data_IF_507503476236
#
_entry.id   IF_507503476236
#
_cell.length_a   1.000
_cell.length_b   1.000
_cell.length_c   1.000
_cell.angle_alpha   90.00
_cell.angle_beta   90.00
_cell.angle_gamma   90.00
#
_symmetry.space_group_name_H-M   'P 1'
#
loop_
_entity.id
_entity.type
_entity.pdbx_description
1 polymer ?
#
# COMPACT_ATOMS: atom_id res chain seq x y z
N UNK A 1 7.32 -12.94 -34.11
CA UNK A 1 5.69 -11.99 -33.16
C UNK A 1 6.27 -11.86 -31.66
N UNK A 2 6.66 -12.96 -31.19
CA UNK A 2 6.59 -12.87 -29.39
C UNK A 2 7.34 -12.31 -29.10
N UNK A 3 9.26 -12.21 -30.00
CA UNK A 3 10.24 -11.46 -29.00
C UNK A 3 9.69 -10.16 -29.56
N UNK A 4 9.27 -9.37 -30.35
CA UNK A 4 8.83 -7.96 -30.57
C UNK A 4 7.54 -7.80 -29.64
N UNK A 5 6.93 -7.90 -29.45
CA UNK A 5 5.41 -8.06 -28.75
C UNK A 5 6.18 -8.09 -27.13
N UNK A 6 6.87 -8.85 -26.49
CA UNK A 6 7.69 -8.69 -25.27
C UNK A 6 8.54 -7.65 -25.00
N UNK A 7 9.12 -7.02 -26.26
CA UNK A 7 9.66 -5.97 -26.48
C UNK A 7 9.23 -4.96 -26.44
N UNK A 8 7.89 -4.27 -26.78
CA UNK A 8 6.74 -3.40 -27.01
C UNK A 8 6.62 -3.66 -25.73
N UNK A 9 6.15 -4.42 -24.23
CA UNK A 9 5.62 -4.20 -23.05
C UNK A 9 6.47 -3.80 -22.27
N UNK A 10 7.70 -4.37 -22.71
CA UNK A 10 9.03 -3.62 -21.32
C UNK A 10 9.22 -1.96 -21.60
N UNK A 11 9.06 -1.62 -22.92
CA UNK A 11 9.21 -0.10 -23.13
C UNK A 11 7.83 0.58 -22.90
N UNK A 12 6.54 -0.02 -22.66
CA UNK A 12 5.50 0.45 -22.18
C UNK A 12 5.84 0.70 -20.47
N UNK A 13 6.04 -0.36 -19.88
CA UNK A 13 6.45 -0.27 -19.01
C UNK A 13 7.00 0.84 -17.87
N UNK A 14 8.25 1.03 -18.89
CA UNK A 14 8.87 1.81 -18.90
C UNK A 14 8.62 3.20 -18.69
N UNK A 15 7.97 3.55 -20.15
CA UNK A 15 6.79 4.98 -20.19
C UNK A 15 5.80 4.96 -18.98
N UNK A 16 5.19 4.31 -18.43
CA UNK A 16 3.99 3.88 -17.14
C UNK A 16 5.19 4.87 -15.98
N UNK A 17 6.32 4.23 -16.06
CA UNK A 17 6.79 4.75 -14.77
C UNK A 17 7.58 6.17 -14.63
N UNK A 18 8.00 6.27 -15.99
CA UNK A 18 8.39 7.56 -16.74
C UNK A 18 7.36 8.81 -16.65
N UNK A 19 6.21 8.41 -16.94
CA UNK A 19 5.31 9.36 -16.76
C UNK A 19 5.12 10.01 -15.38
N UNK A 20 5.26 9.09 -14.11
CA UNK A 20 5.05 9.45 -12.98
C UNK A 20 6.12 10.09 -12.16
N UNK A 21 7.63 10.14 -13.16
CA UNK A 21 8.81 10.69 -12.64
C UNK A 21 8.58 11.73 -13.25
N UNK A 22 8.26 12.20 -14.36
CA UNK A 22 8.23 13.37 -15.37
C UNK A 22 7.07 14.75 -14.73
N UNK A 23 5.98 13.92 -13.73
CA UNK A 23 5.13 14.63 -13.15
C UNK A 23 5.90 14.61 -11.71
N UNK A 24 6.87 14.86 -11.14
CA UNK A 24 7.52 14.54 -10.38
C UNK A 24 6.58 14.03 -8.70
N UNK A 25 6.18 13.14 -8.97
CA UNK A 25 5.10 12.15 -8.17
C UNK A 25 5.93 10.60 -7.42
N UNK A 26 7.03 10.61 -8.54
CA UNK A 26 7.65 9.53 -8.02
C UNK A 26 8.97 9.26 -7.92
N UNK A 27 9.44 8.73 -6.87
CA UNK A 27 11.37 8.33 -7.02
C UNK A 27 10.99 6.90 -6.15
N UNK A 28 11.88 6.37 -6.70
CA UNK A 28 11.84 4.91 -5.92
C UNK A 28 12.85 3.68 -7.30
N UNK A 29 12.08 2.50 -6.85
CA UNK A 29 12.37 1.58 -7.59
C UNK A 29 11.04 0.42 -8.03
N UNK A 30 11.16 0.19 -9.04
CA UNK A 30 10.58 -0.93 -9.40
C UNK A 30 11.04 -1.95 -10.11
N UNK A 31 10.01 -3.48 -9.89
CA UNK A 31 10.09 -4.63 -10.24
C UNK A 31 9.07 -5.26 -10.93
N UNK A 32 9.02 -5.82 -11.97
CA UNK A 32 8.08 -6.61 -12.47
C UNK A 32 8.57 -8.40 -13.06
N UNK A 33 7.92 -8.76 -13.02
CA UNK A 33 8.47 -10.55 -13.24
C UNK A 33 7.35 -11.30 -13.35
N UNK A 34 7.54 -12.33 -14.10
CA UNK A 34 6.40 -12.65 -14.45
C UNK A 34 6.91 -14.93 -14.39
N UNK A 35 6.74 -15.82 -13.68
CA UNK A 35 6.71 -17.05 -13.67
C UNK A 35 8.46 -16.82 -13.10
N UNK A 36 8.64 -15.68 -12.17
CA UNK A 36 10.48 -15.71 -12.20
C UNK A 36 11.24 -15.36 -13.18
N UNK A 37 10.85 -14.96 -14.20
CA UNK A 37 11.91 -13.92 -15.26
C UNK A 37 11.28 -12.64 -14.94
N UNK A 38 12.23 -11.54 -14.62
CA UNK A 38 11.98 -10.16 -14.63
C UNK A 38 12.24 -9.98 -15.74
N UNK A 39 11.09 -8.98 -15.97
CA UNK A 39 10.60 -8.14 -17.19
C UNK A 39 11.20 -6.49 -17.12
N UNK A 40 10.97 -6.18 -15.75
CA UNK A 40 11.40 -4.76 -15.61
C UNK A 40 12.36 -4.69 -14.32
N UNK A 41 13.43 -4.72 -13.93
CA UNK A 41 14.21 -3.96 -12.78
C UNK A 41 14.61 -2.94 -12.52
N UNK A 42 14.42 -1.78 -12.50
CA UNK A 42 14.78 -0.44 -12.65
C UNK A 42 14.65 0.85 -11.04
N UNK A 43 15.24 1.66 -11.14
CA UNK A 43 15.46 2.37 -10.05
C UNK A 43 15.05 3.80 -10.87
N UNK A 44 14.93 4.78 -10.25
CA UNK A 44 14.10 5.93 -10.74
C UNK A 44 14.18 6.87 -9.66
N UNK A 45 14.47 8.55 -10.37
CA UNK A 45 14.55 9.52 -9.37
C UNK A 45 15.96 9.19 -8.36
N UNK A 46 16.05 10.23 -7.32
CA UNK A 46 17.16 9.69 -6.33
C UNK A 46 16.68 9.22 -4.89
N UNK A 47 17.44 8.59 -4.37
CA UNK A 47 17.91 7.79 -3.53
C UNK A 47 17.93 8.96 -2.37
N UNK A 48 18.97 10.41 -2.67
CA UNK A 48 19.36 10.92 -1.63
C UNK A 48 19.73 12.03 -2.76
N UNK A 49 18.65 13.21 -2.10
CA UNK A 49 18.47 14.56 -3.11
C UNK A 49 19.55 15.59 -3.16
N UNK A 50 19.88 15.46 -1.81
CA UNK A 50 21.06 16.42 -1.51
C UNK A 50 22.76 16.08 -1.86
N UNK A 51 22.84 14.54 -1.71
CA UNK A 51 23.84 13.75 -2.75
C UNK A 51 24.11 13.79 -4.14
N UNK A 52 23.06 13.82 -4.53
CA UNK A 52 22.26 13.32 -6.28
C UNK A 52 22.54 12.07 -6.53
N UNK A 53 22.43 11.16 -5.49
CA UNK A 53 22.08 9.78 -5.73
C UNK A 53 21.46 9.44 -6.17
N UNK A 54 21.06 8.59 -7.38
CA UNK A 54 20.25 8.02 -7.93
C UNK A 54 19.67 6.59 -7.46
N UNK A 55 18.23 6.41 -7.28
CA UNK A 55 17.80 5.31 -6.99
C UNK A 55 18.64 4.17 -7.92
N UNK A 56 18.16 2.69 -7.48
CA UNK A 56 18.67 1.73 -8.15
C UNK A 56 18.01 0.61 -7.43
N UNK A 57 17.70 -0.73 -8.24
CA UNK A 57 17.07 -1.63 -7.83
C UNK A 57 17.74 -2.33 -6.48
N UNK A 58 18.82 -1.81 -6.28
CA UNK A 58 19.51 -2.08 -5.08
C UNK A 58 19.26 -1.10 -3.47
N UNK A 59 18.91 -0.27 -3.72
CA UNK A 59 18.24 0.78 -2.71
C UNK A 59 17.48 -0.09 -2.46
N UNK A 60 17.38 0.52 -0.98
CA UNK A 60 16.73 -0.04 0.09
C UNK A 60 15.49 0.77 0.84
N UNK A 61 14.23 0.17 0.69
CA UNK A 61 13.22 1.22 1.25
C UNK A 61 12.37 0.68 2.83
N UNK A 62 12.12 1.38 3.05
CA UNK A 62 11.16 1.35 4.51
C UNK A 62 10.20 0.85 3.38
N UNK A 63 9.56 -0.55 4.34
CA UNK A 63 8.15 -1.10 3.93
C UNK A 63 7.06 -0.78 4.35
N UNK A 64 6.75 -0.07 5.21
CA UNK A 64 5.78 0.19 6.36
C UNK A 64 4.75 -1.38 6.30
N UNK A 65 3.67 -1.55 5.91
CA UNK A 65 2.58 -2.45 6.24
C UNK A 65 3.01 -3.74 5.31
N UNK A 66 3.51 -3.46 4.49
CA UNK A 66 4.29 -4.57 3.70
C UNK A 66 4.92 -5.51 4.93
N UNK A 67 5.07 -5.21 5.41
CA UNK A 67 6.01 -6.03 6.80
C UNK A 67 4.79 -6.71 7.51
N UNK A 68 3.56 -6.70 7.36
CA UNK A 68 2.27 -7.28 7.90
C UNK A 68 2.29 -9.14 7.18
N UNK A 69 2.95 -8.76 6.07
CA UNK A 69 3.04 -10.03 5.45
C UNK A 69 4.17 -11.21 6.34
N UNK A 70 5.48 -10.49 6.72
CA UNK A 70 6.27 -11.36 7.16
C UNK A 70 5.80 -11.59 8.61
N UNK A 71 5.26 -11.01 9.43
CA UNK A 71 4.55 -11.23 10.64
C UNK A 71 3.72 -12.15 11.00
N UNK A 72 2.74 -11.86 9.67
CA UNK A 72 1.46 -13.29 9.70
C UNK A 72 2.24 -14.46 8.95
N UNK A 73 3.18 -14.83 8.30
CA UNK A 73 3.75 -15.42 7.77
C UNK A 73 5.18 -16.14 8.93
N UNK A 74 5.67 -15.36 10.00
CA UNK A 74 5.93 -16.32 11.44
C UNK A 74 4.87 -16.45 12.36
N UNK A 75 3.75 -16.09 12.35
CA UNK A 75 3.10 -16.45 13.17
C UNK A 75 2.73 -18.56 12.35
N UNK A 76 1.98 -18.41 10.84
CA UNK A 76 2.06 -19.78 10.44
C UNK A 76 3.03 -20.44 10.43
N UNK A 77 4.29 -19.87 11.06
CA UNK A 77 5.53 -21.00 10.84
C UNK A 77 5.47 -21.46 12.80
N UNK A 78 5.34 -20.45 13.31
CA UNK A 78 5.06 -20.75 15.00
C UNK A 78 3.67 -22.18 15.13
N UNK A 79 2.97 -22.12 14.22
CA UNK A 79 2.01 -22.76 14.55
C UNK A 79 2.10 -24.40 13.85
N UNK A 80 3.29 -23.93 12.02
CA UNK A 80 3.65 -25.34 11.90
C UNK A 80 4.55 -26.17 12.70
N UNK A 81 5.29 -25.34 13.74
CA UNK A 81 5.86 -26.34 14.70
C UNK A 81 5.48 -26.43 16.17
N UNK A 82 3.81 -26.23 16.15
CA UNK A 82 2.74 -27.01 17.28
C UNK A 82 3.38 -25.87 18.62
N UNK A 83 3.48 -24.57 18.11
CA UNK A 83 3.49 -23.68 19.30
C UNK A 83 2.80 -22.44 19.39
N UNK A 84 1.63 -22.68 18.52
CA UNK A 84 0.41 -22.09 18.62
C UNK A 84 -0.66 -22.65 17.90
N UNK A 85 -1.81 -22.00 17.83
CA UNK A 85 -2.72 -22.20 17.28
C UNK A 85 -3.46 -20.65 16.18
N UNK A 86 -4.16 -20.61 15.56
CA UNK A 86 -4.17 -19.50 15.23
C UNK A 86 -5.86 -19.10 15.72
N UNK A 87 -6.34 -20.33 16.07
CA UNK A 87 -7.30 -19.78 16.22
C UNK A 87 -7.47 -19.93 18.39
N UNK A 88 -6.27 -20.27 18.57
CA UNK A 88 -5.87 -19.61 20.21
C UNK A 88 -6.08 -18.19 20.59
N UNK A 89 -6.76 -17.96 21.76
CA UNK A 89 -7.13 -16.90 22.72
C UNK A 89 -5.87 -16.36 22.97
N UNK A 90 -5.52 -15.02 22.65
CA UNK A 90 -4.56 -14.22 22.79
C UNK A 90 -4.27 -14.70 24.32
N UNK A 91 -5.11 -14.59 25.46
CA UNK A 91 -4.73 -14.80 26.56
C UNK A 91 -3.50 -16.10 27.18
N UNK A 92 -3.90 -16.83 25.96
CA UNK A 92 -2.78 -18.17 26.51
C UNK A 92 -1.64 -17.70 26.52
N UNK A 93 -0.72 -16.42 25.85
CA UNK A 93 0.01 -16.45 25.95
C UNK A 93 1.15 -15.23 26.29
N UNK A 94 -0.38 -14.41 26.91
CA UNK A 94 -0.12 -13.26 27.74
C UNK A 94 -0.83 -13.37 28.54
N UNK A 95 -0.37 -13.79 29.74
CA UNK A 95 -1.05 -13.91 31.25
C UNK A 95 -2.15 -12.63 31.60
N UNK A 96 -1.22 -11.82 31.47
CA UNK A 96 -1.84 -10.43 32.18
C UNK A 96 -2.34 -9.77 30.85
N UNK A 97 -3.01 -10.18 29.81
CA UNK A 97 -4.10 -10.08 28.58
C UNK A 97 -5.59 -9.33 30.09
N UNK A 98 -5.87 -8.12 29.34
CA UNK A 98 -7.31 -7.55 30.44
C UNK A 98 -8.29 -8.80 30.00
N UNK A 99 -9.49 -8.42 30.80
CA UNK A 99 -10.49 -9.57 30.50
C UNK A 99 -11.41 -9.09 29.45
N UNK A 100 -11.12 -7.83 28.89
CA UNK A 100 -11.90 -7.24 27.50
C UNK A 100 -11.37 -8.49 26.11
N UNK A 101 -9.73 -8.96 26.37
CA UNK A 101 -9.80 -9.67 25.26
C UNK A 101 -9.91 -11.40 25.85
N UNK A 102 -10.70 -11.69 26.64
CA UNK A 102 -11.14 -12.80 26.77
C UNK A 102 -11.08 -13.85 25.08
N UNK A 103 -11.71 -13.31 24.26
CA UNK A 103 -12.48 -13.80 22.97
C UNK A 103 -11.51 -13.57 21.96
N UNK A 104 -10.56 -12.45 22.10
CA UNK A 104 -9.90 -11.77 21.28
C UNK A 104 -8.42 -13.40 20.63
N UNK A 105 -8.54 -14.10 19.91
CA UNK A 105 -7.83 -14.80 19.05
C UNK A 105 -6.55 -14.52 18.36
N UNK A 106 -5.30 -15.15 17.82
CA UNK A 106 -4.37 -14.67 16.87
C UNK A 106 -4.83 -14.18 15.64
N UNK A 107 -6.12 -15.01 15.10
CA UNK A 107 -7.00 -14.94 13.71
C UNK A 107 -7.54 -13.70 13.79
N UNK A 108 -8.26 -13.19 14.96
CA UNK A 108 -8.58 -11.82 14.89
C UNK A 108 -7.35 -11.00 14.52
N UNK A 109 -6.43 -11.01 15.00
CA UNK A 109 -5.02 -10.20 15.35
C UNK A 109 -4.50 -9.74 13.51
N UNK A 110 -4.79 -11.27 13.38
CA UNK A 110 -4.14 -11.29 11.53
C UNK A 110 -5.07 -10.93 10.56
N UNK A 111 -6.47 -11.12 10.47
CA UNK A 111 -7.94 -10.47 9.90
C UNK A 111 -8.07 -9.02 10.51
N UNK A 112 -7.29 -8.72 11.16
CA UNK A 112 -8.00 -7.06 11.63
C UNK A 112 -9.55 -7.17 12.04
N UNK A 113 -10.42 -8.15 12.55
CA UNK A 113 -11.17 -8.48 13.43
C UNK A 113 -11.13 -8.49 14.90
N UNK A 114 -10.32 -8.10 15.50
CA UNK A 114 -10.20 -8.28 16.68
C UNK A 114 -11.09 -7.20 17.89
N UNK A 115 -11.29 -5.82 17.44
CA UNK A 115 -11.55 -4.58 17.76
C UNK A 115 -10.97 -3.88 18.66
N UNK A 116 -9.49 -4.70 18.76
CA UNK A 116 -8.13 -3.62 19.38
C UNK A 116 -8.11 -2.06 18.59
N UNK A 117 -8.59 -1.33 19.40
CA UNK A 117 -7.95 0.22 18.51
C UNK A 117 -6.81 0.43 18.17
N UNK A 118 -6.46 0.78 16.97
CA UNK A 118 -5.36 0.98 16.12
C UNK A 118 -4.43 2.32 17.44
N UNK A 119 -3.16 2.27 17.57
CA UNK A 119 -2.76 2.88 18.43
C UNK A 119 -2.38 3.73 17.77
N UNK A 120 -2.11 3.87 16.41
CA UNK A 120 -1.28 4.80 15.28
C UNK A 120 -2.61 6.06 15.11
N UNK A 121 -4.08 5.74 15.14
CA UNK A 121 -5.37 6.80 15.33
C UNK A 121 -5.47 7.59 16.71
N UNK A 122 -4.61 7.33 17.91
CA UNK A 122 -4.96 7.80 19.31
C UNK A 122 -4.39 9.46 19.17
N UNK A 123 -4.56 10.38 19.65
CA UNK A 123 -4.55 11.91 20.03
C UNK A 123 -3.08 12.07 20.24
N UNK A 124 -2.83 11.31 20.74
CA UNK A 124 -0.71 11.22 21.13
C UNK A 124 0.03 11.03 20.42
N UNK A 125 -0.42 9.89 19.31
CA UNK A 125 0.32 9.32 18.43
C UNK A 125 1.42 10.32 17.73
N UNK A 126 1.28 11.38 17.16
CA UNK A 126 2.41 12.23 16.66
C UNK A 126 3.36 12.70 17.76
N UNK A 127 2.50 13.01 18.97
CA UNK A 127 3.60 13.89 19.36
C UNK A 127 4.79 12.72 20.15
N UNK A 128 4.19 11.17 19.71
CA UNK A 128 5.01 9.93 20.71
C UNK A 128 5.70 9.52 19.29
N UNK A 129 5.41 9.49 18.11
CA UNK A 129 6.14 8.85 17.37
C UNK A 129 7.85 8.71 16.86
N UNK A 130 8.49 9.65 17.52
CA UNK A 130 9.99 10.21 17.03
C UNK A 130 10.45 9.65 18.67
N UNK A 131 9.65 8.62 19.46
CA UNK A 131 10.17 8.69 20.96
C UNK A 131 10.13 6.86 21.08
N UNK A 132 11.86 6.61 21.27
CA UNK A 132 11.84 5.06 21.38
C UNK A 132 11.13 4.45 22.30
N UNK A 133 10.58 3.01 21.77
CA UNK A 133 9.95 2.23 22.79
C UNK A 133 10.39 0.54 23.11
N UNK A 134 9.64 0.36 23.79
CA UNK A 134 10.12 -1.22 23.89
C UNK A 134 8.44 -2.06 23.51
N UNK A 135 8.51 -3.32 22.45
CA UNK A 135 7.32 -4.15 22.80
C UNK A 135 6.13 -4.36 23.61
N UNK A 136 6.72 -4.44 24.60
CA UNK A 136 5.92 -3.84 26.34
C UNK A 136 5.20 -2.76 26.27
N UNK A 137 5.72 -1.45 26.24
CA UNK A 137 5.15 0.06 26.44
C UNK A 137 4.54 0.06 25.32
N UNK A 138 4.51 -0.58 23.85
CA UNK A 138 4.09 -0.24 22.95
C UNK A 138 2.71 -0.84 23.02
N UNK A 139 2.55 -2.05 23.52
CA UNK A 139 1.26 -2.87 23.84
C UNK A 139 0.51 -2.16 24.96
N UNK A 140 1.35 -1.50 26.20
CA UNK A 140 0.54 -0.82 27.39
C UNK A 140 -0.24 0.65 26.78
N UNK A 141 0.01 0.78 25.69
CA UNK A 141 -0.76 2.20 24.99
C UNK A 141 -1.98 1.50 24.89
N UNK A 142 -2.23 0.74 24.50
CA UNK A 142 -3.58 0.07 23.89
C UNK A 142 -4.00 -0.80 24.77
N UNK A 143 -3.64 -2.00 25.41
CA UNK A 143 -3.85 -2.93 26.12
C UNK A 143 -4.88 -2.76 27.06
N UNK A 144 -5.13 -1.53 27.82
CA UNK A 144 -6.59 -1.06 28.65
C UNK A 144 -7.72 -0.93 28.04
N UNK A 145 -7.36 0.28 26.74
CA UNK A 145 -8.55 0.82 25.91
C UNK A 145 -9.74 -0.47 25.73
N UNK A 146 -10.92 0.22 25.63
CA UNK A 146 -12.01 -0.76 25.00
C UNK A 146 -11.54 -1.64 24.00
N UNK A 147 -12.46 -2.68 23.75
CA UNK A 147 -12.71 -2.88 22.34
C UNK A 147 -13.84 -1.77 21.24
N UNK A 148 -13.45 -1.63 20.09
CA UNK A 148 -14.31 -0.68 19.52
C UNK A 148 -15.59 -1.58 18.97
N UNK A 149 -15.13 -2.62 18.89
CA UNK A 149 -16.59 -3.75 18.49
C UNK A 149 -15.98 -5.51 19.06
N UNK A 150 -17.11 -6.41 19.06
CA UNK A 150 -16.67 -7.29 19.47
C UNK A 150 -15.38 -8.17 18.80
N UNK A 151 -14.85 -9.28 19.33
CA UNK A 151 -14.18 -10.34 18.09
C UNK A 151 -14.78 -10.76 17.19
N UNK A 152 -14.19 -10.54 15.87
CA UNK A 152 -15.05 -11.44 14.75
C UNK A 152 -16.16 -10.78 14.43
N UNK A 153 -16.91 -9.64 14.91
CA UNK A 153 -17.99 -9.12 14.03
C UNK A 153 -17.78 -7.90 12.88
N UNK A 154 -16.85 -6.86 13.20
CA UNK A 154 -15.93 -6.13 12.52
C UNK A 154 -15.02 -5.98 11.72
N UNK A 155 -14.75 -5.15 10.80
CA UNK A 155 -13.15 -5.37 10.23
C UNK A 155 -12.52 -4.06 10.69
N UNK A 156 -11.99 -3.60 11.33
CA UNK A 156 -11.35 -2.56 11.50
C UNK A 156 -9.58 -2.63 11.16
N UNK A 157 -8.91 -1.74 10.43
CA UNK A 157 -7.20 -2.22 10.24
C UNK A 157 -6.68 -1.69 11.42
N UNK A 158 -6.35 -2.43 11.45
CA UNK A 158 -5.29 -2.23 13.90
C UNK A 158 -3.72 -2.53 13.46
N UNK A 159 -3.25 -1.60 13.29
CA UNK A 159 -1.50 -1.23 13.61
C UNK A 159 -1.53 -1.96 15.47
N UNK A 160 -2.32 -1.89 16.01
CA UNK A 160 -1.93 -2.52 17.41
C UNK A 160 -2.31 -4.20 17.19
N UNK A 161 -3.32 -4.60 16.77
CA UNK A 161 -3.14 -6.09 16.21
C UNK A 161 -1.90 -6.64 15.80
N UNK A 162 -1.25 -6.34 14.81
CA UNK A 162 -0.17 -6.52 14.35
C UNK A 162 1.09 -6.58 15.15
N UNK A 163 1.73 -5.35 16.38
CA UNK A 163 2.52 -5.22 16.86
C UNK A 163 1.84 -6.16 18.02
N UNK A 164 0.74 -6.40 18.35
CA UNK A 164 1.00 -7.48 19.58
C UNK A 164 0.92 -9.09 19.02
N UNK A 165 1.49 -9.23 17.83
CA UNK A 165 1.04 -10.06 17.01
C UNK A 165 3.11 -10.67 16.63
N UNK A 166 3.94 -9.47 16.54
CA UNK A 166 5.13 -9.38 17.28
C UNK A 166 5.55 -9.33 18.53
N UNK A 167 4.88 -9.06 19.44
CA UNK A 167 5.06 -9.08 20.56
C UNK A 167 4.55 -10.89 21.16
N UNK A 168 3.89 -11.36 20.63
CA UNK A 168 3.63 -12.69 20.83
C UNK A 168 4.86 -13.66 20.39
N UNK A 169 5.41 -13.37 19.23
CA UNK A 169 6.11 -14.15 18.24
C UNK A 169 7.16 -14.06 19.24
N UNK A 170 7.68 -12.57 19.77
CA UNK A 170 9.07 -12.45 20.84
C UNK A 170 8.84 -13.97 22.23
N UNK A 171 7.66 -13.76 22.76
CA UNK A 171 7.13 -14.16 23.79
C UNK A 171 7.00 -15.89 23.84
N UNK A 172 6.68 -15.92 22.65
CA UNK A 172 6.68 -17.19 22.30
C UNK A 172 7.90 -18.33 21.40
N UNK A 173 8.84 -17.59 20.66
CA UNK A 173 9.99 -18.18 19.97
C UNK A 173 11.05 -17.78 21.14
N UNK A 174 11.09 -16.95 22.04
CA UNK A 174 12.21 -16.28 22.72
C UNK A 174 13.32 -15.51 22.12
N UNK A 175 12.97 -15.31 20.98
CA UNK A 175 14.22 -14.44 19.81
C UNK A 175 13.62 -13.06 19.96
N UNK A 176 13.67 -12.20 19.87
CA UNK A 176 13.34 -10.87 19.23
C UNK A 176 12.90 -10.72 17.61
N UNK A 177 11.78 -10.20 17.58
CA UNK A 177 10.86 -10.60 16.28
C UNK A 177 12.02 -9.63 15.23
N UNK A 178 13.01 -9.34 15.00
CA UNK A 178 14.10 -8.87 13.63
C UNK A 178 14.78 -10.33 13.75
N UNK A 179 15.58 -11.23 15.25
CA UNK A 179 15.86 -12.07 14.81
C UNK A 179 15.48 -13.07 13.95
N UNK A 180 13.83 -13.38 14.65
CA UNK A 180 13.05 -14.54 14.46
C UNK A 180 12.81 -14.42 13.10
N UNK A 181 12.28 -13.11 12.11
CA UNK A 181 12.19 -12.80 10.88
C UNK A 181 13.37 -13.09 9.84
N UNK A 182 14.41 -13.05 10.39
CA UNK A 182 15.90 -12.91 9.75
C UNK A 182 16.56 -14.15 9.29
N UNK A 183 16.41 -15.09 10.71
CA UNK A 183 16.49 -16.50 10.71
C UNK A 183 15.59 -17.72 9.80
N UNK A 184 14.06 -17.19 9.84
CA UNK A 184 13.19 -17.75 9.13
C UNK A 184 12.78 -17.24 7.76
N UNK A 185 12.71 -15.97 7.54
CA UNK A 185 12.53 -15.98 6.55
C UNK A 185 13.85 -15.34 5.52
N UNK A 186 14.04 -13.99 5.54
CA UNK A 186 15.10 -13.65 4.76
C UNK A 186 16.30 -14.32 4.54
N UNK A 187 17.20 -15.26 5.71
CA UNK A 187 18.06 -16.30 5.27
C UNK A 187 17.33 -17.52 4.16
N UNK A 188 16.49 -18.13 4.88
CA UNK A 188 15.69 -19.09 3.77
C UNK A 188 15.82 -18.79 2.12
N UNK A 189 15.21 -17.79 1.84
CA UNK A 189 14.78 -17.52 0.94
C UNK A 189 15.85 -16.43 0.23
N UNK A 190 17.38 -15.87 0.91
CA UNK A 190 18.40 -15.29 -0.03
C UNK A 190 18.18 -13.73 0.44
N UNK A 191 17.69 -13.23 1.02
CA UNK A 191 16.96 -11.91 0.93
C UNK A 191 18.22 -11.08 1.86
N UNK A 192 19.33 -11.08 1.16
CA UNK A 192 20.18 -10.69 2.03
C UNK A 192 20.01 -8.99 2.44
N UNK A 193 19.37 -7.95 1.32
CA UNK A 193 19.56 -6.64 0.98
C UNK A 193 17.99 -6.57 2.28
N UNK A 194 17.07 -7.17 2.98
CA UNK A 194 16.32 -7.04 3.59
C UNK A 194 16.65 -6.97 5.48
N UNK A 195 15.72 -7.01 6.01
CA UNK A 195 15.98 -6.47 7.25
C UNK A 195 15.18 -5.35 7.84
N UNK A 196 15.08 -5.79 9.87
CA UNK A 196 14.60 -4.70 10.49
C UNK A 196 15.36 -3.43 10.75
N UNK A 197 14.43 -2.18 10.25
CA UNK A 197 15.17 -0.65 10.35
C UNK A 197 15.28 -0.61 11.73
N UNK A 198 16.30 0.90 11.65
CA UNK A 198 16.83 0.81 13.25
C UNK A 198 17.66 2.42 12.63
N UNK A 199 17.20 3.32 13.54
CA UNK A 199 17.39 4.85 13.40
C UNK A 199 18.80 4.91 13.52
N UNK A 200 19.69 3.77 14.59
CA UNK A 200 21.23 4.39 15.11
C UNK A 200 22.24 3.02 14.02
N UNK A 201 21.62 2.50 13.19
CA UNK A 201 22.23 1.11 12.07
C UNK A 201 22.66 1.98 11.01
N UNK A 202 23.77 1.74 10.43
CA UNK A 202 24.51 2.09 9.18
C UNK A 202 23.63 1.39 8.49
N UNK A 203 22.87 1.36 7.54
CA UNK A 203 22.07 0.12 6.53
C UNK A 203 22.31 1.08 5.44
N UNK A 204 23.54 0.33 4.69
CA UNK A 204 24.01 0.85 3.06
C UNK A 204 23.13 0.83 2.13
N UNK A 205 22.93 1.43 1.27
CA UNK A 205 22.17 1.67 0.22
C UNK A 205 20.43 2.20 0.52
N UNK A 206 20.57 2.46 1.91
CA UNK A 206 18.98 2.72 2.39
C UNK A 206 18.28 4.55 1.43
N UNK A 207 17.40 4.64 0.95
CA UNK A 207 16.84 5.68 0.45
C UNK A 207 17.01 6.68 1.48
N UNK A 208 16.85 8.16 1.75
CA UNK A 208 16.10 9.16 2.49
C UNK A 208 14.66 9.04 2.07
N UNK A 209 13.72 9.30 3.11
CA UNK A 209 12.51 9.22 2.91
C UNK A 209 12.65 11.17 2.75
N UNK A 210 11.37 11.21 1.46
CA UNK A 210 10.48 12.61 1.31
C UNK A 210 9.01 12.94 1.15
N UNK A 211 8.59 13.66 1.81
CA UNK A 211 7.13 14.07 1.52
C UNK A 211 6.73 15.73 0.43
N UNK A 212 5.91 15.59 -0.76
CA UNK A 212 5.86 16.63 -1.03
C UNK A 212 5.78 17.84 -0.10
N UNK A 213 6.29 19.27 -0.65
CA UNK A 213 6.26 20.53 -0.35
C UNK A 213 5.80 21.30 -1.23
N UNK A 214 5.23 22.67 -1.29
CA UNK A 214 4.88 23.39 -1.50
C UNK A 214 5.86 23.84 -3.30
N UNK A 215 7.31 23.46 -2.64
CA UNK A 215 8.13 23.89 -3.86
C UNK A 215 8.99 22.94 -4.36
N UNK A 216 8.80 21.68 -4.13
CA UNK A 216 9.54 20.25 -4.42
C UNK A 216 9.20 19.21 -2.92
N UNK A 217 9.56 18.45 -3.59
CA UNK A 217 10.16 17.60 -2.11
C UNK A 217 10.99 18.34 -0.45
N UNK A 218 10.46 17.60 0.39
CA UNK A 218 11.03 17.72 1.77
C UNK A 218 11.25 16.72 2.33
N UNK A 219 11.91 16.42 3.46
CA UNK A 219 12.46 15.51 4.39
C UNK A 219 10.94 15.41 5.18
N UNK A 220 11.02 13.98 5.25
CA UNK A 220 9.84 13.26 5.76
C UNK A 220 9.98 13.66 7.33
N UNK A 221 9.00 13.82 7.93
CA UNK A 221 8.98 13.31 9.43
C UNK A 221 9.91 12.55 9.84
N UNK A 222 10.52 12.82 11.29
CA UNK A 222 11.07 11.84 11.77
C UNK A 222 10.07 10.80 13.10
N UNK A 223 10.28 9.12 12.42
CA UNK A 223 9.33 8.50 13.31
C UNK A 223 10.81 7.60 13.81
N UNK A 224 10.65 6.68 14.77
CA UNK A 224 11.49 6.10 15.38
C UNK A 224 11.26 4.55 14.91
N UNK A 225 11.80 4.03 13.89
CA UNK A 225 11.58 2.55 14.73
C UNK A 225 11.24 1.04 15.04
N UNK A 226 11.18 1.73 16.33
CA UNK A 226 10.50 0.97 17.29
C UNK A 226 8.80 1.09 17.59
N UNK A 227 8.26 2.27 16.97
CA UNK A 227 7.18 2.63 16.66
C UNK A 227 6.23 1.41 15.99
N UNK A 228 6.73 1.09 14.40
CA UNK A 228 5.99 0.72 13.32
C UNK A 228 6.10 -0.56 13.77
N UNK A 229 7.53 -1.09 14.49
CA UNK A 229 7.70 -2.67 15.03
C UNK A 229 7.37 -3.63 14.08
N UNK A 230 6.75 -4.24 14.66
CA UNK A 230 6.21 -5.95 13.67
C UNK A 230 5.08 -5.25 12.67
N UNK A 231 4.69 -3.99 13.33
CA UNK A 231 3.19 -3.81 11.61
C UNK A 231 4.25 -3.05 10.65
N UNK A 232 5.09 -2.44 10.76
CA UNK A 232 5.56 -2.04 10.11
C UNK A 232 7.47 -1.40 9.62
N UNK A 233 8.05 -2.01 10.93
CA UNK A 233 9.79 -1.40 10.47
C UNK A 233 10.60 -2.80 9.62
N UNK A 234 10.29 -3.47 8.96
CA UNK A 234 11.13 -4.00 7.93
C UNK A 234 11.33 -3.03 6.70
N UNK A 235 12.83 -3.26 6.51
CA UNK A 235 12.95 -2.55 5.03
C UNK A 235 13.23 -3.90 3.90
N UNK A 236 13.23 -3.76 2.59
CA UNK A 236 13.94 -4.26 1.87
C UNK A 236 14.19 -3.44 0.63
N UNK A 237 14.77 -4.30 -0.74
CA UNK A 237 15.18 -3.91 -1.97
C UNK A 237 13.66 -4.98 -2.72
N UNK A 238 13.42 -4.02 -4.38
CA UNK A 238 12.15 -4.78 -4.94
C UNK A 238 12.84 -6.17 -5.45
N UNK A 239 14.14 -6.48 -5.43
CA UNK A 239 14.88 -8.04 -5.83
C UNK A 239 14.28 -8.77 -4.69
N UNK A 240 14.55 -8.83 -3.73
CA UNK A 240 14.56 -8.62 -2.30
C UNK A 240 13.03 -9.20 -2.09
N UNK A 241 12.02 -8.44 -2.08
CA UNK A 241 10.47 -8.27 -2.72
C UNK A 241 10.36 -9.53 -3.73
N UNK A 242 10.92 -9.67 -4.56
CA UNK A 242 10.26 -10.69 -5.80
C UNK A 242 10.75 -12.13 -4.82
N UNK A 243 12.14 -12.17 -4.62
CA UNK A 243 12.51 -13.41 -3.76
C UNK A 243 11.42 -14.02 -2.55
N UNK A 244 10.67 -12.92 -2.20
CA UNK A 244 9.74 -13.00 -0.92
C UNK A 244 8.66 -13.64 -1.95
N UNK A 245 7.83 -12.89 -2.56
CA UNK A 245 6.57 -13.55 -3.21
C UNK A 245 6.94 -14.80 -3.64
N UNK A 246 8.50 -15.34 -4.83
CA UNK A 246 8.29 -16.57 -5.21
C UNK A 246 9.01 -17.77 -4.24
N UNK A 247 9.83 -17.41 -3.02
CA UNK A 247 9.66 -18.33 -1.88
C UNK A 247 7.92 -18.80 -1.38
N UNK A 248 7.57 -17.61 -0.75
CA UNK A 248 5.95 -17.68 -0.58
C UNK A 248 5.03 -18.75 -1.10
N UNK A 249 4.88 -17.93 -2.37
CA UNK A 249 3.96 -18.72 -3.52
C UNK A 249 3.91 -19.48 -3.95
N UNK A 250 5.62 -20.04 -4.28
CA UNK A 250 6.32 -21.24 -4.69
C UNK A 250 6.37 -22.44 -3.39
N UNK A 251 6.02 -22.07 -2.45
CA UNK A 251 5.61 -23.01 -1.21
C UNK A 251 7.35 -23.44 -0.17
N UNK A 252 7.89 -22.63 -0.93
CA UNK A 252 9.16 -22.79 -0.28
C UNK A 252 9.19 -22.35 1.54
N UNK A 253 8.74 -21.49 2.37
CA UNK A 253 8.45 -21.50 3.57
C UNK A 253 7.62 -21.96 3.93
N UNK A 254 6.32 -22.14 3.73
CA UNK A 254 4.37 -22.36 4.35
C UNK A 254 5.21 -23.37 3.54
N UNK A 255 3.66 -24.91 4.42
CA UNK A 255 3.13 -25.66 3.91
C UNK A 255 1.84 -25.38 3.13
N UNK A 256 1.35 -25.73 2.07
CA UNK A 256 0.56 -25.62 1.15
C UNK A 256 -0.87 -25.42 1.95
N UNK A 257 -1.29 -25.69 3.16
CA UNK A 257 -2.13 -25.56 3.98
C UNK A 257 -2.15 -24.55 4.64
N UNK A 258 -1.25 -23.58 5.00
CA UNK A 258 -0.18 -22.69 5.82
C UNK A 258 -0.90 -21.39 4.65
N UNK A 259 -0.47 -21.57 3.52
CA UNK A 259 -0.10 -20.44 2.58
C UNK A 259 -1.74 -20.41 2.37
N UNK A 260 -2.69 -21.73 2.16
CA UNK A 260 -3.68 -21.21 1.48
C UNK A 260 -4.80 -20.72 2.90
N UNK A 261 -4.09 -20.72 4.25
CA UNK A 261 -4.66 -19.89 5.29
C UNK A 261 -4.32 -18.46 5.26
N UNK A 262 -2.97 -18.31 4.91
CA UNK A 262 -2.58 -16.80 4.47
C UNK A 262 -3.24 -16.32 4.02
N UNK A 263 -3.82 -17.04 2.43
CA UNK A 263 -4.03 -16.12 1.29
C UNK A 263 -5.69 -16.35 1.40
N UNK A 264 -6.06 -16.42 2.26
CA UNK A 264 -7.68 -17.44 2.36
C UNK A 264 -8.87 -15.78 2.66
N UNK A 265 -9.34 -14.77 2.34
CA UNK A 265 -9.96 -13.77 2.67
C UNK A 265 -10.88 -13.62 3.35
N UNK A 266 -10.92 -13.38 4.89
CA UNK A 266 -12.22 -13.50 6.05
C UNK A 266 -13.06 -11.99 6.14
N UNK A 267 -12.82 -11.42 5.97
CA UNK A 267 -13.44 -9.98 5.65
C UNK A 267 -13.16 -8.43 5.19
N UNK A 268 -14.14 -7.87 4.48
CA UNK A 268 -13.23 -7.05 3.67
C UNK A 268 -11.85 -7.62 2.55
N UNK A 269 -12.04 -8.83 1.87
CA UNK A 269 -11.20 -8.74 1.10
C UNK A 269 -9.71 -8.82 2.12
N UNK A 270 -9.81 -8.95 3.34
CA UNK A 270 -8.50 -9.36 4.34
C UNK A 270 -8.20 -11.02 4.32
N UNK A 271 -6.59 -11.18 4.15
CA UNK A 271 -6.10 -12.50 4.90
C UNK A 271 -5.51 -12.18 5.65
N UNK A 272 -4.33 -13.15 5.92
CA UNK A 272 -3.57 -12.90 7.13
C UNK A 272 -2.04 -11.54 6.55
N UNK A 273 -2.45 -10.94 6.70
CA UNK A 273 -1.70 -9.66 6.27
C UNK A 273 -1.32 -9.46 4.70
N UNK A 274 -2.35 -9.70 4.18
CA UNK A 274 -2.36 -9.20 2.66
C UNK A 274 -4.14 -9.54 2.20
N UNK A 275 -4.36 -8.32 1.18
CA UNK A 275 -5.45 -8.18 0.59
C UNK A 275 -5.60 -9.46 -0.35
N UNK A 276 -7.14 -9.65 -1.09
CA UNK A 276 -7.43 -10.62 -1.78
C UNK A 276 -8.58 -10.48 -2.73
N UNK A 277 -8.45 -9.25 -4.07
CA UNK A 277 -9.86 -9.30 -4.23
C UNK A 277 -9.09 -9.38 -6.29
N UNK A 278 -10.13 -8.81 -7.09
CA UNK A 278 -9.98 -8.60 -8.39
C UNK A 278 -9.84 -7.31 -9.04
N UNK A 279 -8.83 -7.04 -9.42
CA UNK A 279 -8.49 -5.65 -10.36
C UNK A 279 -8.25 -5.92 -11.38
N UNK A 280 -9.13 -5.52 -12.60
CA UNK A 280 -9.15 -5.74 -14.24
C UNK A 280 -10.00 -7.10 -14.23
N UNK A 281 -10.31 -7.56 -13.41
CA UNK A 281 -10.56 -9.04 -13.93
C UNK A 281 -9.78 -10.41 -13.52
N UNK A 282 -8.42 -9.54 -13.13
CA UNK A 282 -7.53 -10.31 -12.68
C UNK A 282 -7.79 -10.57 -11.18
N UNK A 283 -7.16 -11.46 -10.44
CA UNK A 283 -7.04 -12.22 -9.34
C UNK A 283 -5.88 -11.65 -8.78
N UNK A 284 -5.97 -10.89 -7.69
CA UNK A 284 -4.74 -10.46 -6.82
C UNK A 284 -4.49 -10.47 -6.01
N UNK A 285 -3.47 -10.70 -4.96
CA UNK A 285 -3.00 -10.97 -3.69
C UNK A 285 -1.84 -9.58 -3.47
N UNK A 286 -2.36 -8.69 -2.76
CA UNK A 286 -1.72 -7.39 -2.68
C UNK A 286 -1.34 -6.83 -1.25
N UNK A 287 -0.22 -5.82 -0.85
CA UNK A 287 -0.49 -5.01 0.76
C UNK A 287 0.29 -4.06 -0.06
N UNK A 288 -0.12 -2.67 0.11
CA UNK A 288 0.38 -1.57 -0.04
C UNK A 288 1.28 -1.09 2.00
N UNK A 289 1.74 0.07 2.00
CA UNK A 289 2.83 0.09 2.63
C UNK A 289 2.68 2.00 2.68
N UNK A 290 2.80 2.37 3.55
CA UNK A 290 3.42 3.66 3.97
C UNK A 290 3.65 3.89 5.34
N UNK A 291 4.58 4.74 5.11
CA UNK A 291 5.53 5.17 6.10
C UNK A 291 5.85 6.79 6.27
N UNK A 292 6.45 7.37 7.36
CA UNK A 292 7.01 8.69 7.08
C UNK A 292 8.25 8.37 5.60
N UNK A 293 8.10 9.05 4.50
CA UNK A 293 8.87 9.60 3.52
C UNK A 293 8.82 8.00 2.60
N UNK A 294 8.13 7.49 2.64
CA UNK A 294 7.79 5.99 1.45
C UNK A 294 6.34 5.49 1.98
N UNK A 295 6.00 5.01 0.37
CA UNK A 295 5.18 4.39 0.37
C UNK A 295 5.63 3.35 -0.98
N UNK A 296 5.02 1.84 -0.92
CA UNK A 296 5.28 0.95 -1.28
C UNK A 296 4.08 -0.06 -1.18
N UNK A 297 4.11 -1.45 -2.68
CA UNK A 297 3.27 -1.82 -3.00
C UNK A 297 3.81 -3.28 -3.97
N UNK A 298 3.59 -4.45 -3.13
CA UNK A 298 3.69 -5.43 -4.18
C UNK A 298 2.39 -5.85 -4.10
N UNK A 299 1.96 -7.07 -5.25
CA UNK A 299 1.27 -7.48 -6.02
C UNK A 299 1.87 -8.69 -6.84
N UNK A 300 0.47 -9.54 -6.60
CA UNK A 300 0.70 -11.17 -7.21
C UNK A 300 -0.25 -11.32 -7.70
N UNK A 301 -0.41 -11.65 -9.02
CA UNK A 301 -1.52 -12.15 -9.75
C UNK A 301 -1.27 -13.97 -10.24
N UNK A 302 -1.75 -14.57 -9.34
CA UNK A 302 -1.38 -16.42 -9.50
C UNK A 302 -1.72 -16.84 -10.82
N UNK A 303 -2.65 -16.20 -11.19
CA UNK A 303 -3.13 -16.80 -12.67
C UNK A 303 -1.59 -16.97 -13.67
N UNK A 304 -0.74 -16.24 -13.81
CA UNK A 304 0.13 -15.84 -14.39
C UNK A 304 1.31 -15.61 -13.69
N UNK A 305 1.16 -16.16 -12.47
CA UNK A 305 2.67 -15.89 -11.77
C UNK A 305 3.47 -14.45 -11.86
N UNK A 306 2.62 -13.40 -11.96
CA UNK A 306 2.83 -12.12 -12.30
C UNK A 306 3.29 -11.19 -11.43
N UNK A 307 4.42 -11.04 -10.52
CA UNK A 307 4.25 -10.26 -9.46
C UNK A 307 5.46 -8.90 -9.93
N UNK A 308 4.66 -7.63 -8.72
CA UNK A 308 4.70 -6.28 -10.15
C UNK A 308 5.16 -5.79 -8.30
N UNK A 309 6.20 -4.89 -8.14
CA UNK A 309 6.78 -4.21 -6.78
C UNK A 309 6.95 -2.79 -6.90
N UNK A 310 6.58 -2.29 -6.02
CA UNK A 310 6.93 -0.64 -6.54
C UNK A 310 7.25 0.10 -5.48
N UNK A 311 9.01 0.27 -4.93
CA UNK A 311 9.12 0.94 -3.82
C UNK A 311 9.58 2.36 -3.67
N UNK A 312 8.45 2.97 -3.16
CA UNK A 312 8.36 5.04 -3.15
C UNK A 312 9.44 5.50 -1.78
N UNK A 313 10.55 6.43 -2.34
CA UNK A 313 10.99 6.86 -1.28
C UNK A 313 10.26 8.94 -1.02
N UNK A 314 8.96 8.44 -1.90
CA UNK A 314 8.28 9.85 -2.03
C UNK A 314 7.25 9.63 -1.55
N UNK A 315 6.42 9.97 0.04
CA UNK A 315 5.37 9.98 0.36
C UNK A 315 3.86 10.52 -1.06
N UNK A 316 3.26 9.24 -1.09
CA UNK A 316 1.88 9.49 -2.10
C UNK A 316 1.40 8.05 -3.06
N UNK A 317 0.21 8.45 -3.08
CA UNK A 317 -0.45 7.42 -3.41
C UNK A 317 -0.18 6.19 -4.86
N UNK A 318 1.03 6.61 -4.85
CA UNK A 318 1.62 6.64 -6.69
C UNK A 318 1.66 4.70 -6.38
N UNK A 319 2.11 4.30 -5.73
CA UNK A 319 2.73 2.60 -6.01
C UNK A 319 1.71 1.89 -6.25
N UNK A 320 0.50 2.16 -5.60
CA UNK A 320 -0.61 1.16 -5.98
C UNK A 320 -1.00 1.20 -7.49
N UNK A 321 -1.74 2.47 -7.99
CA UNK A 321 -2.18 3.05 -9.26
C UNK A 321 -0.64 2.62 -10.12
N UNK A 322 0.50 2.29 -9.83
CA UNK A 322 1.82 2.33 -10.69
C UNK A 322 1.70 0.61 -10.94
N UNK A 323 1.92 -0.02 -9.54
CA UNK A 323 1.56 -1.66 -9.49
C UNK A 323 0.68 -2.16 -10.60
N UNK A 324 -0.54 -1.58 -10.83
CA UNK A 324 -1.92 -1.86 -11.25
C UNK A 324 -1.61 -1.58 -12.93
N UNK A 325 -1.09 0.08 -13.43
CA UNK A 325 -0.84 -0.10 -14.34
C UNK A 325 0.47 -0.83 -14.90
N UNK A 326 1.55 -1.01 -14.23
CA UNK A 326 2.40 -2.00 -14.69
C UNK A 326 1.95 -3.28 -15.03
N UNK A 327 1.11 -3.89 -14.06
CA UNK A 327 0.39 -5.20 -14.15
C UNK A 327 -0.57 -5.46 -15.87
N UNK A 328 -1.48 -4.72 -15.65
CA UNK A 328 -2.25 -4.38 -16.86
C UNK A 328 -1.50 -4.34 -18.57
N UNK A 329 0.02 -3.55 -18.66
CA UNK A 329 0.64 -3.85 -19.53
C UNK A 329 1.51 -5.23 -19.75
N UNK A 330 1.91 -5.67 -18.87
CA UNK A 330 2.58 -7.35 -18.56
C UNK A 330 1.41 -8.12 -18.99
N UNK A 331 -0.39 -7.99 -18.52
CA UNK A 331 -1.47 -8.92 -19.21
C UNK A 331 -1.69 -8.09 -20.55
N UNK A 332 -0.82 -7.55 -21.16
CA UNK A 332 -1.46 -6.94 -22.39
C UNK A 332 -2.30 -6.35 -22.82
N UNK A 333 -2.37 -5.62 -21.93
CA UNK A 333 -3.86 -4.65 -21.80
C UNK A 333 -3.64 -3.32 -22.66
N UNK A 334 -4.01 -2.54 -22.49
CA UNK A 334 -3.61 -1.52 -23.23
C UNK A 334 -4.00 -0.12 -21.85
N UNK A 335 -2.90 0.30 -21.96
CA UNK A 335 -2.91 1.19 -20.67
C UNK A 335 -2.54 2.83 -21.51
N UNK A 336 -3.44 3.87 -20.86
CA UNK A 336 -3.29 4.95 -21.50
C UNK A 336 -2.69 6.27 -20.81
N UNK A 337 -1.38 6.46 -20.87
CA UNK A 337 -0.82 7.21 -20.02
C UNK A 337 -1.76 8.82 -20.88
N UNK A 338 -1.54 9.85 -19.39
CA UNK A 338 -1.80 11.15 -19.13
C UNK A 338 -1.92 11.82 -20.28
N UNK A 339 -0.19 11.70 -20.79
CA UNK A 339 0.24 12.61 -21.99
C UNK A 339 -0.19 12.45 -23.45
N UNK A 340 -0.83 11.18 -23.56
CA UNK A 340 -1.59 10.31 -24.89
C UNK A 340 -3.20 10.91 -24.75
N UNK A 341 -3.29 11.22 -23.51
CA UNK A 341 -4.61 11.66 -23.63
C UNK A 341 -5.19 13.27 -24.72
N UNK A 342 -5.90 13.02 -25.69
CA UNK A 342 -6.39 14.38 -26.33
C UNK A 342 -7.10 15.07 -25.76
N UNK A 343 -6.66 16.04 -25.81
CA UNK A 343 -7.33 17.58 -24.81
C UNK A 343 -8.18 17.77 -26.08
N UNK A 344 -9.47 18.38 -25.74
CA UNK A 344 -9.99 19.46 -26.43
C UNK A 344 -10.45 20.25 -25.55
N UNK A 345 -11.29 21.24 -26.41
CA UNK A 345 -11.67 22.41 -25.75
C UNK A 345 -13.38 22.49 -26.03
N UNK A 346 -13.67 22.59 -24.79
CA UNK A 346 -14.99 22.71 -24.69
C UNK A 346 -15.42 24.04 -23.72
N UNK A 347 -16.43 24.72 -24.28
CA UNK A 347 -17.17 25.95 -24.04
C UNK A 347 -17.11 26.33 -22.56
N UNK A 348 -16.78 27.55 -22.29
CA UNK A 348 -17.50 27.83 -20.77
C UNK A 348 -18.88 27.85 -20.54
N UNK A 349 -19.53 28.09 -21.67
CA UNK A 349 -21.02 27.93 -21.21
C UNK A 349 -21.38 26.01 -20.89
N UNK A 350 -20.66 25.32 -21.60
CA UNK A 350 -20.55 23.92 -21.06
C UNK A 350 -20.23 23.55 -19.96
N UNK A 351 -18.78 24.10 -19.51
CA UNK A 351 -18.01 24.10 -18.10
C UNK A 351 -18.39 24.73 -17.06
N UNK A 352 -19.35 25.63 -17.49
CA UNK A 352 -20.45 26.41 -16.22
C UNK A 352 -21.71 25.25 -15.95
N UNK A 353 -22.36 24.37 -16.50
CA UNK A 353 -23.10 23.29 -16.51
C UNK A 353 -22.35 22.59 -15.28
N UNK A 354 -21.19 22.25 -15.07
CA UNK A 354 -20.78 21.11 -14.31
C UNK A 354 -20.05 21.63 -12.88
N UNK A 355 -20.29 23.05 -12.61
CA UNK A 355 -20.41 23.80 -11.63
C UNK A 355 -21.24 23.11 -10.24
N UNK A 356 -20.47 22.60 -9.24
CA UNK A 356 -21.19 22.59 -8.67
C UNK A 356 -20.64 21.67 -7.44
N UNK A 357 -21.43 20.99 -5.83
CA UNK A 357 -20.74 20.04 -5.50
C UNK A 357 -21.41 18.69 -5.53
N UNK A 358 -20.26 17.85 -5.18
CA UNK A 358 -20.94 16.11 -6.10
C UNK A 358 -20.16 15.13 -4.52
N UNK A 359 -21.28 14.88 -3.82
CA UNK A 359 -21.48 14.12 -2.84
C UNK A 359 -21.12 12.88 -3.06
N UNK A 360 -20.06 12.07 -2.85
CA UNK A 360 -19.70 10.99 -3.23
C UNK A 360 -20.07 9.68 -1.75
N UNK A 361 -19.58 10.35 -0.78
CA UNK A 361 -19.98 9.42 0.73
C UNK A 361 -20.89 10.66 1.28
N UNK A 362 -20.72 10.73 2.92
CA UNK A 362 -21.12 11.63 3.83
C UNK A 362 -20.61 12.13 4.53
N UNK A 363 -18.95 11.80 3.98
CA UNK A 363 -18.00 12.95 4.52
C UNK A 363 -16.76 13.21 3.12
N UNK A 364 -16.95 12.45 2.23
CA UNK A 364 -16.32 13.08 1.10
C UNK A 364 -17.03 13.55 -0.37
N UNK A 365 -16.66 14.67 -0.46
CA UNK A 365 -17.52 15.38 -1.85
C UNK A 365 -16.13 16.33 -2.94
N UNK A 366 -16.59 16.34 -3.92
CA UNK A 366 -15.98 16.53 -5.05
C UNK A 366 -16.50 18.30 -5.16
N UNK A 367 -16.16 19.16 -5.50
CA UNK A 367 -16.11 20.77 -5.78
C UNK A 367 -15.54 20.87 -7.10
N UNK A 368 -16.69 20.95 -8.09
CA UNK A 368 -15.97 21.93 -9.48
C UNK A 368 -16.42 23.33 -9.28
N UNK A 369 -15.39 23.98 -10.04
CA UNK A 369 -15.28 25.39 -9.90
C UNK A 369 -15.05 25.52 -11.08
N UNK A 370 -15.10 27.05 -11.89
CA UNK A 370 -14.83 27.23 -13.19
C UNK A 370 -13.75 28.76 -13.06
N UNK A 371 -12.63 28.67 -13.45
CA UNK A 371 -11.62 29.57 -12.81
C UNK A 371 -10.82 29.93 -14.75
N UNK A 372 -10.98 31.45 -14.67
CA UNK A 372 -10.42 31.83 -16.03
C UNK A 372 -10.90 30.90 -17.21
N UNK A 373 -11.64 30.64 -17.57
CA UNK A 373 -11.93 29.11 -18.06
C UNK A 373 -11.85 27.76 -18.35
N UNK A 374 -11.26 27.63 -17.56
CA UNK A 374 -10.64 26.23 -16.75
C UNK A 374 -11.75 25.85 -15.81
N UNK A 375 -11.93 24.76 -15.61
CA UNK A 375 -12.77 23.58 -15.20
C UNK A 375 -11.45 23.20 -13.84
N UNK A 376 -12.11 23.31 -12.39
CA UNK A 376 -11.37 22.97 -11.33
C UNK A 376 -12.03 22.22 -10.54
N UNK A 377 -10.98 20.90 -9.88
CA UNK A 377 -11.39 19.91 -9.21
C UNK A 377 -11.03 20.30 -7.74
N UNK A 378 -11.63 19.58 -6.47
CA UNK A 378 -11.51 19.90 -5.22
C UNK A 378 -12.30 18.72 -4.47
N UNK A 379 -11.55 17.85 -4.41
CA UNK A 379 -11.69 16.93 -3.17
C UNK A 379 -11.28 17.56 -2.10
N UNK A 380 -12.16 16.89 -0.57
CA UNK A 380 -12.41 16.94 0.40
C UNK A 380 -11.19 16.91 0.85
N UNK A 381 -10.69 17.88 1.59
CA UNK A 381 -9.18 17.52 2.57
C UNK A 381 -8.18 18.18 1.65
N UNK A 382 -8.19 17.99 -0.09
CA UNK A 382 -6.98 17.71 -0.93
C UNK A 382 -7.15 19.28 -1.88
N UNK A 383 -5.95 19.54 -1.65
CA UNK A 383 -5.51 20.92 -2.91
C UNK A 383 -6.83 21.41 -4.28
N UNK A 384 -7.05 22.31 -4.97
CA UNK A 384 -7.52 22.38 -6.04
C UNK A 384 -6.71 22.43 -7.32
N UNK A 385 -7.20 20.84 -8.10
CA UNK A 385 -6.49 20.95 -9.53
C UNK A 385 -7.11 20.93 -10.51
N UNK A 386 -6.53 21.51 -11.74
CA UNK A 386 -7.03 21.51 -13.33
C UNK A 386 -7.85 20.55 -13.97
N UNK A 387 -8.41 20.43 -14.75
CA UNK A 387 -9.48 19.47 -15.32
C UNK A 387 -9.11 19.57 -16.88
N UNK A 388 -8.84 18.64 -17.39
CA UNK A 388 -8.81 18.39 -19.12
C UNK A 388 -9.62 17.21 -19.34
N UNK A 389 -10.33 18.31 -20.74
CA UNK A 389 -11.53 17.68 -21.38
C UNK A 389 -10.80 16.46 -22.57
N UNK A 390 -11.51 15.24 -22.24
CA UNK A 390 -11.64 14.98 -23.27
C UNK A 390 -12.42 14.25 -23.90
N UNK A 391 -13.56 14.70 -23.60
CA UNK A 391 -14.93 14.94 -24.49
C UNK A 391 -15.78 15.93 -23.73
N UNK A 392 -16.98 16.45 -23.94
CA UNK A 392 -17.62 17.07 -23.63
C UNK A 392 -18.19 17.00 -22.15
N UNK A 393 -18.02 15.84 -21.94
CA UNK A 393 -18.89 15.10 -20.42
C UNK A 393 -17.72 14.29 -19.71
N UNK A 394 -16.18 14.37 -20.31
CA UNK A 394 -15.33 13.24 -19.98
C UNK A 394 -14.15 14.34 -19.58
N UNK A 395 -13.92 14.26 -18.45
CA UNK A 395 -12.55 15.13 -18.11
C UNK A 395 -11.52 14.29 -16.94
N UNK A 396 -10.33 14.43 -17.51
CA UNK A 396 -9.07 13.73 -16.43
C UNK A 396 -8.55 14.65 -15.89
N UNK A 397 -7.26 14.24 -14.80
CA UNK A 397 -6.75 14.93 -14.78
C UNK A 397 -5.04 14.56 -14.83
N UNK A 398 -4.33 15.69 -14.87
CA UNK A 398 -2.84 15.21 -15.48
C UNK A 398 -1.69 14.56 -14.25
N UNK A 399 -2.53 15.01 -12.89
CA UNK A 399 -1.31 14.91 -12.05
C UNK A 399 -1.75 13.56 -10.98
N UNK A 400 -2.61 12.93 -11.64
CA UNK A 400 -3.07 11.99 -10.45
C UNK A 400 -4.00 11.31 -11.98
N UNK A 401 -4.19 9.83 -11.71
CA UNK A 401 -4.63 8.85 -12.65
C UNK A 401 -6.46 8.96 -12.24
N UNK A 402 -6.95 10.06 -12.46
CA UNK A 402 -8.34 10.14 -11.87
C UNK A 402 -9.49 10.77 -13.18
N UNK A 403 -10.58 10.24 -13.57
CA UNK A 403 -11.40 10.46 -14.40
C UNK A 403 -12.63 11.27 -13.79
N UNK A 404 -13.34 11.62 -14.40
CA UNK A 404 -14.78 12.00 -13.98
C UNK A 404 -15.61 12.03 -15.28
N UNK A 405 -16.61 11.53 -15.15
CA UNK A 405 -17.47 11.53 -16.42
C UNK A 405 -18.78 12.72 -15.56
N UNK A 406 -19.23 13.45 -16.44
CA UNK A 406 -20.64 14.09 -16.13
C UNK A 406 -21.77 13.18 -16.98
N UNK A 407 -23.09 13.14 -16.22
CA UNK A 407 -24.13 12.69 -16.63
C UNK A 407 -25.37 13.48 -16.51
N UNK A 408 -26.02 13.85 -17.54
CA UNK A 408 -27.48 14.67 -17.96
C UNK A 408 -28.43 14.00 -17.84
N UNK A 409 -29.82 14.89 -17.00
CA UNK A 409 -30.97 14.33 -17.09
C UNK A 409 -31.28 14.71 -19.34
N UNK A 410 -32.91 14.38 -19.52
CA UNK A 410 -33.70 14.24 -20.19
C UNK A 410 -33.71 15.79 -20.62
N UNK A 411 -33.87 16.84 -19.41
CA UNK A 411 -33.60 18.09 -19.96
C UNK A 411 -32.64 18.68 -19.74
N UNK A 412 -30.89 18.03 -19.98
CA UNK A 412 -29.69 18.92 -20.01
C UNK A 412 -28.99 18.94 -18.89
N UNK A 413 -29.32 18.84 -17.88
CA UNK A 413 -29.25 18.96 -16.19
C UNK A 413 -28.45 18.17 -15.70
N UNK A 414 -27.03 18.78 -15.70
CA UNK A 414 -26.12 18.09 -14.47
C UNK A 414 -26.88 17.08 -13.28
N UNK A 415 -26.78 15.60 -13.19
CA UNK A 415 -27.52 15.29 -12.11
C UNK A 415 -26.35 14.32 -11.43
N UNK A 416 -25.47 14.04 -11.64
CA UNK A 416 -24.20 13.42 -10.68
C UNK A 416 -22.66 13.13 -11.91
N UNK A 417 -21.93 13.16 -11.33
CA UNK A 417 -20.72 12.55 -11.79
C UNK A 417 -20.50 10.98 -11.62
N UNK A 418 -19.54 10.65 -12.21
CA UNK A 418 -18.26 9.36 -12.25
C UNK A 418 -17.47 9.38 -12.04
N UNK A 419 -16.84 9.33 -10.80
CA UNK A 419 -15.09 9.15 -10.55
C UNK A 419 -14.84 7.74 -10.80
N UNK A 420 -13.81 7.84 -12.00
CA UNK A 420 -13.33 6.62 -12.27
C UNK A 420 -11.87 7.34 -11.80
N UNK A 421 -11.13 5.88 -10.40
CA UNK A 421 -9.84 6.04 -9.96
C UNK A 421 -9.22 4.57 -9.10
N UNK A 422 -8.33 4.45 -9.26
CA UNK A 422 -7.43 3.02 -8.65
C UNK A 422 -8.32 1.62 -9.35
N UNK A 423 -9.32 1.54 -10.63
CA UNK A 423 -9.92 0.89 -11.04
C UNK A 423 -11.19 0.64 -10.76
N UNK A 424 -11.46 1.57 -9.81
CA UNK A 424 -13.03 1.67 -9.37
C UNK A 424 -14.04 2.81 -9.74
N UNK A 425 -15.18 3.00 -9.60
CA UNK A 425 -16.42 3.81 -10.32
C UNK A 425 -16.95 4.07 -9.09
N UNK A 426 -17.32 5.74 -8.86
CA UNK A 426 -18.07 6.33 -7.29
C UNK A 426 -18.94 7.17 -8.16
N UNK A 427 -19.68 7.16 -7.71
CA UNK A 427 -20.95 8.18 -8.01
C UNK A 427 -21.14 9.10 -7.11
N UNK A 428 -20.68 10.52 -7.82
CA UNK A 428 -21.37 11.56 -6.90
C UNK A 428 -22.35 12.33 -7.44
N UNK A 429 -23.68 12.41 -6.04
CA UNK A 429 -24.67 13.29 -6.65
C UNK A 429 -24.63 14.66 -6.79
N UNK A 430 -24.94 15.77 -7.66
CA UNK A 430 -25.05 16.96 -7.87
C UNK A 430 -25.84 17.33 -6.84
N UNK A 431 -25.59 17.95 -5.75
CA UNK A 431 -26.09 19.35 -4.61
C UNK A 431 -26.86 20.19 -5.09
#
# INVERSE_FOLDING_TARGET
>A
MSACLAQDNVSRMEQVVQSYVDNKQFMGSAVVARDGKVLLSKGYGFANLEWDVANSPASKFRLGSITKQFTAACILLLEERGKLKVDDPVKKYMADAPAAWDKVTIFNLLTHTSGIPSFTGFPDYRSTEAIETTPEKLVARFRDKPLEFQPGEKWNYSNSGYVLLGYLIEKISQQSYSEFVQENIFNPLGMKDSGYDSNSAIILHRASGYTPGAKGPIHAGYIDMSIPFSAGALYSTTEDLLRWEQGLMGGKLLSAASLQKMTTPFKNDYAFGLAVHAVNGHKVIEHGGGIEGFNTEIAYYPEDKLTVVVLANLNGGVPEAMANALAQVAHGEKVVLPSERKEITVSPAILGTYVGTYQLTPDFAIVMTLEGGQLMTQATGQSKLPMFAESETKFFLKVVDAEVEFFKNEKGEVTHLILHQGGQDQKGLKK
#
